data_IF_249608607748
#
_entry.id   IF_249608607748
#
_cell.length_a   1.000
_cell.length_b   1.000
_cell.length_c   1.000
_cell.angle_alpha   90.00
_cell.angle_beta   90.00
_cell.angle_gamma   90.00
#
_symmetry.space_group_name_H-M   'P 1'
#
loop_
_entity.id
_entity.type
_entity.pdbx_description
1 polymer ?
#
# COMPACT_ATOMS: atom_id res chain seq x y z
N UNK A 1 4.34 -20.79 -1.94
CA UNK A 1 5.15 -20.14 -1.40
C UNK A 1 4.13 -18.71 -0.92
N UNK A 2 4.23 -18.57 0.01
CA UNK A 2 4.00 -17.28 1.17
C UNK A 2 4.73 -16.66 1.95
N UNK A 3 6.23 -16.42 1.60
CA UNK A 3 6.98 -16.66 2.21
C UNK A 3 6.97 -15.05 2.45
N UNK A 4 6.74 -14.56 0.93
CA UNK A 4 7.25 -12.80 1.15
C UNK A 4 5.50 -11.93 2.02
N UNK A 5 4.37 -12.66 1.67
CA UNK A 5 3.17 -12.58 2.26
C UNK A 5 2.85 -12.51 3.77
N UNK A 6 4.43 -13.64 4.39
CA UNK A 6 4.20 -13.84 5.76
C UNK A 6 5.35 -12.80 6.22
N UNK A 7 6.64 -12.68 5.71
CA UNK A 7 7.77 -11.69 5.83
C UNK A 7 7.10 -9.96 5.79
N UNK A 8 6.16 -9.67 5.08
CA UNK A 8 5.65 -8.54 4.79
C UNK A 8 4.84 -7.97 5.98
N UNK A 9 3.86 -9.27 6.52
CA UNK A 9 2.74 -9.16 7.67
C UNK A 9 3.84 -9.37 9.02
N UNK A 10 5.05 -9.66 9.52
CA UNK A 10 6.04 -9.85 10.34
C UNK A 10 6.13 -8.19 10.21
N UNK A 11 6.82 -7.71 9.33
CA UNK A 11 7.43 -6.52 9.15
C UNK A 11 6.23 -5.41 9.65
N UNK A 12 4.94 -5.49 9.08
CA UNK A 12 3.82 -4.65 9.26
C UNK A 12 3.76 -4.53 10.67
N UNK A 13 3.70 -6.13 11.55
CA UNK A 13 3.52 -5.63 13.11
C UNK A 13 4.14 -5.61 13.80
N UNK A 14 5.79 -5.74 13.28
CA UNK A 14 7.21 -4.56 13.97
C UNK A 14 6.92 -3.68 13.95
N UNK A 15 6.40 -2.78 13.04
CA UNK A 15 5.70 -1.22 12.66
C UNK A 15 5.02 -0.88 13.48
N UNK A 16 3.83 -2.01 14.30
CA UNK A 16 2.62 -1.39 15.06
C UNK A 16 1.16 -1.27 14.40
N UNK A 17 1.53 -1.90 13.50
CA UNK A 17 0.11 -2.44 12.68
C UNK A 17 -0.66 -4.05 13.11
N UNK A 18 -1.66 -3.71 13.30
CA UNK A 18 -2.53 -4.99 13.28
C UNK A 18 -2.26 -5.56 11.89
N UNK A 19 -2.58 -6.40 11.52
CA UNK A 19 -2.55 -7.74 10.79
C UNK A 19 -3.82 -8.09 10.57
N UNK A 20 -4.77 -7.39 9.58
CA UNK A 20 -6.41 -8.07 9.70
C UNK A 20 -6.23 -9.22 8.54
N UNK A 21 -5.03 -8.80 6.99
CA UNK A 21 -5.33 -10.11 6.48
C UNK A 21 -3.95 -9.91 5.57
N UNK A 22 -3.50 -10.80 5.65
CA UNK A 22 -2.07 -11.01 4.15
C UNK A 22 -2.07 -12.35 3.35
N UNK A 23 -2.30 -11.57 2.02
CA UNK A 23 -2.79 -12.45 0.71
C UNK A 23 -1.37 -12.82 -0.06
N UNK A 24 -0.81 -13.50 -0.90
CA UNK A 24 -0.02 -13.64 -1.46
C UNK A 24 -0.59 -13.65 -3.35
N UNK A 25 -0.53 -12.53 -4.13
CA UNK A 25 -1.17 -12.07 -5.16
C UNK A 25 -0.25 -12.96 -6.31
N UNK A 26 0.95 -12.63 -6.32
CA UNK A 26 1.95 -13.17 -7.18
C UNK A 26 2.92 -13.45 -6.60
N UNK A 27 4.37 -14.13 -7.06
CA UNK A 27 6.35 -14.06 -6.66
C UNK A 27 6.10 -12.39 -5.97
N UNK A 28 6.27 -11.92 -6.71
CA UNK A 28 6.23 -10.38 -6.46
C UNK A 28 5.70 -9.27 -6.09
N UNK A 29 4.41 -9.87 -5.84
CA UNK A 29 3.67 -8.58 -5.59
C UNK A 29 2.59 -9.61 -3.91
N UNK A 30 2.21 -8.65 -3.09
CA UNK A 30 1.32 -9.21 -1.69
C UNK A 30 0.06 -7.88 -1.53
N UNK A 31 -0.64 -8.53 -0.98
CA UNK A 31 -1.45 -7.76 -0.38
C UNK A 31 -1.81 -7.76 1.17
N UNK A 32 -1.93 -6.68 1.80
CA UNK A 32 -2.27 -6.74 3.56
C UNK A 32 -2.98 -5.75 3.53
N UNK A 33 -4.22 -6.22 4.16
CA UNK A 33 -4.61 -5.31 5.15
C UNK A 33 -5.14 -5.02 6.27
N UNK A 34 -4.53 -3.82 6.80
CA UNK A 34 -3.80 -3.70 8.23
C UNK A 34 -5.10 -2.52 8.50
N UNK A 35 -4.73 -2.33 9.76
CA UNK A 35 -5.43 -1.51 11.17
C UNK A 35 -4.13 -0.91 11.87
N UNK A 36 -4.40 0.44 11.97
CA UNK A 36 -3.81 1.14 13.35
C UNK A 36 -4.51 1.18 14.17
N UNK A 37 -3.96 0.86 15.47
CA UNK A 37 -4.73 0.42 16.79
C UNK A 37 -6.08 1.01 16.74
N UNK A 38 -6.25 2.43 16.33
CA UNK A 38 -7.20 3.25 16.63
C UNK A 38 -8.04 3.66 14.98
N UNK A 39 -7.64 3.12 14.14
CA UNK A 39 -8.10 3.63 12.70
C UNK A 39 -8.89 2.74 11.86
N UNK A 40 -9.20 3.15 10.94
CA UNK A 40 -10.06 2.66 10.02
C UNK A 40 -8.66 1.39 9.06
N UNK A 41 -9.44 -0.04 8.33
CA UNK A 41 -8.74 -0.92 7.85
C UNK A 41 -8.36 0.03 6.53
N UNK A 42 -6.76 -0.08 6.06
CA UNK A 42 -6.82 0.11 4.61
C UNK A 42 -5.69 -0.84 3.97
N UNK A 43 -5.59 -1.06 2.89
CA UNK A 43 -4.70 -2.20 1.94
C UNK A 43 -3.58 -1.17 2.28
N UNK A 44 -2.43 -2.23 1.80
CA UNK A 44 -1.08 -2.18 1.63
C UNK A 44 -0.95 -2.95 0.31
N UNK A 45 -0.89 -2.66 -0.66
CA UNK A 45 0.26 -3.29 -1.70
C UNK A 45 1.25 -3.39 -2.05
N UNK A 46 2.35 -4.06 -2.24
CA UNK A 46 3.59 -4.24 -1.92
C UNK A 46 4.07 -4.99 -3.41
N UNK A 47 4.98 -4.52 -3.71
CA UNK A 47 5.32 -4.31 -5.15
C UNK A 47 6.79 -4.57 -5.14
N UNK A 48 7.20 -5.68 -5.39
CA UNK A 48 8.65 -5.79 -6.07
C UNK A 48 9.06 -5.77 -7.45
N UNK A 49 9.07 -4.59 -7.42
CA UNK A 49 9.40 -4.38 -9.01
C UNK A 49 10.49 -3.07 -9.43
N UNK A 50 11.00 -3.17 -10.39
CA UNK A 50 11.86 -1.84 -10.85
C UNK A 50 11.58 -0.17 -10.84
N UNK A 51 9.70 -0.68 -11.67
CA UNK A 51 9.27 0.43 -12.20
C UNK A 51 7.77 0.07 -12.35
N UNK A 52 7.18 0.88 -11.19
CA UNK A 52 5.75 0.78 -11.24
C UNK A 52 5.03 1.97 -11.65
N UNK A 53 3.72 1.88 -12.63
CA UNK A 53 3.70 2.39 -13.77
C UNK A 53 2.03 3.17 -13.56
N UNK A 54 1.59 3.29 -14.20
CA UNK A 54 -0.63 4.05 -14.16
C UNK A 54 -1.16 2.77 -14.48
N UNK A 55 -0.60 1.46 -14.96
CA UNK A 55 -1.47 0.40 -14.76
C UNK A 55 -1.58 -0.03 -13.48
N UNK A 56 -0.05 -0.21 -12.70
CA UNK A 56 -0.02 -0.72 -11.16
C UNK A 56 -0.82 0.19 -10.21
N UNK A 57 -1.15 1.55 -10.17
CA UNK A 57 -1.72 2.12 -9.99
C UNK A 57 -3.17 1.88 -10.02
N UNK A 58 -3.42 1.80 -10.97
CA UNK A 58 -4.88 1.63 -11.77
C UNK A 58 -5.53 0.21 -11.00
N UNK A 59 -4.86 -0.87 -11.21
CA UNK A 59 -5.15 -2.42 -10.52
C UNK A 59 -5.24 -2.01 -9.10
N UNK A 60 -4.48 -1.31 -7.89
CA UNK A 60 -4.44 -0.87 -6.98
C UNK A 60 -5.88 0.02 -6.53
N UNK A 61 -6.16 0.54 -7.22
CA UNK A 61 -7.51 1.57 -7.02
C UNK A 61 -8.62 0.14 -7.07
N UNK A 62 -8.50 -0.35 -7.98
CA UNK A 62 -9.89 -1.65 -8.52
C UNK A 62 -9.73 -2.61 -7.13
N UNK A 63 -8.30 -2.94 -6.60
CA UNK A 63 -8.46 -3.75 -5.59
C UNK A 63 -9.24 -3.33 -4.46
N UNK A 64 -9.09 -2.06 -4.24
CA UNK A 64 -9.47 -0.77 -3.06
C UNK A 64 -11.21 -1.01 -3.82
N UNK A 65 -11.24 -0.94 -4.45
CA UNK A 65 -13.13 -0.41 -4.80
C UNK A 65 -13.62 -2.03 -5.07
N UNK A 66 -13.14 -3.24 -5.29
CA UNK A 66 -13.41 -4.10 -4.84
C UNK A 66 -13.76 -4.65 -3.64
N UNK A 67 -12.92 -4.64 -2.86
CA UNK A 67 -12.24 -4.55 -1.51
C UNK A 67 -13.86 -3.67 -0.32
N UNK A 68 -14.00 -2.67 -0.71
CA UNK A 68 -14.92 -1.49 -0.33
C UNK A 68 -13.86 -0.71 0.81
N UNK A 69 -12.62 -1.08 0.55
CA UNK A 69 -11.61 -0.07 1.10
C UNK A 69 -11.26 1.53 0.65
N UNK A 70 -11.77 2.37 1.37
CA UNK A 70 -11.25 3.50 0.26
C UNK A 70 -9.84 3.90 0.72
N UNK A 71 -9.14 3.59 1.29
CA UNK A 71 -7.83 4.49 1.55
C UNK A 71 -6.78 2.73 0.82
N UNK A 72 -5.73 3.31 0.80
CA UNK A 72 -4.65 2.20 0.61
C UNK A 72 -3.09 2.94 0.17
N UNK A 73 -1.82 2.20 0.75
CA UNK A 73 -0.65 2.33 0.32
C UNK A 73 -0.39 1.53 -0.65
N UNK A 74 0.47 1.96 -1.76
CA UNK A 74 1.29 1.25 -2.77
C UNK A 74 2.47 1.44 -2.20
N UNK A 75 3.24 0.22 -2.16
CA UNK A 75 4.47 0.26 -2.15
C UNK A 75 5.74 -0.17 -2.75
N UNK A 76 6.56 0.07 -3.43
CA UNK A 76 7.47 0.40 -4.68
C UNK A 76 8.70 -0.82 -3.98
N UNK A 77 9.14 -1.70 -3.45
CA UNK A 77 10.31 -2.53 -2.97
C UNK A 77 11.64 -2.35 -3.94
N UNK A 78 12.21 -1.97 -3.51
CA UNK A 78 13.45 -2.30 -4.91
C UNK A 78 13.39 -1.23 -6.03
N UNK A 79 12.54 -0.33 -5.76
CA UNK A 79 11.69 0.24 -7.18
C UNK A 79 11.32 1.77 -7.10
N UNK A 80 11.07 2.29 -8.37
CA UNK A 80 10.44 3.68 -8.39
C UNK A 80 9.19 3.68 -8.53
N UNK A 81 8.01 4.79 -9.33
CA UNK A 81 6.87 5.13 -9.40
C UNK A 81 7.46 6.09 -10.77
N UNK A 82 6.79 5.82 -12.20
CA UNK A 82 6.97 6.39 -12.94
C UNK A 82 5.91 8.09 -12.49
N UNK A 83 6.14 8.57 -13.62
CA UNK A 83 5.26 9.84 -13.50
C UNK A 83 4.15 10.24 -13.90
N UNK A 84 3.82 9.06 -14.48
CA UNK A 84 2.71 8.53 -14.62
C UNK A 84 1.71 7.90 -13.79
N UNK A 85 2.48 7.47 -13.04
CA UNK A 85 1.79 6.63 -11.42
C UNK A 85 1.76 7.88 -10.89
N UNK A 86 2.23 8.59 -10.47
CA UNK A 86 2.13 9.55 -9.77
C UNK A 86 0.93 10.20 -9.73
N UNK A 87 1.20 11.03 -11.23
CA UNK A 87 -0.23 11.46 -11.90
C UNK A 87 -1.48 10.90 -12.02
N UNK A 88 -1.47 9.52 -11.85
CA UNK A 88 -3.21 8.87 -12.08
C UNK A 88 -3.27 8.49 -10.86
N UNK A 89 -2.47 8.62 -9.92
CA UNK A 89 -2.32 8.71 -8.34
C UNK A 89 -3.18 9.82 -7.88
N UNK A 90 -3.22 11.23 -7.95
CA UNK A 90 -3.74 12.06 -7.88
C UNK A 90 -4.84 12.72 -8.71
N UNK A 91 -4.87 11.59 -9.63
CA UNK A 91 -6.26 12.30 -10.64
C UNK A 91 -7.48 11.06 -9.92
N UNK A 92 -7.28 10.28 -9.32
CA UNK A 92 -8.01 9.13 -8.86
C UNK A 92 -8.58 9.39 -7.62
N UNK A 93 -9.77 10.43 -7.49
CA UNK A 93 -10.57 11.41 -6.54
C UNK A 93 -11.40 10.26 -5.87
N UNK A 94 -11.65 9.02 -5.89
CA UNK A 94 -13.09 8.21 -5.23
C UNK A 94 -12.02 7.28 -4.02
N UNK A 95 -10.35 7.24 -4.11
CA UNK A 95 -9.63 6.37 -2.80
C UNK A 95 -8.80 7.24 -2.77
N UNK A 96 -8.28 7.47 -1.60
CA UNK A 96 -7.09 7.97 -0.98
C UNK A 96 -5.82 7.13 -0.92
N UNK A 97 -4.82 7.09 -1.99
CA UNK A 97 -3.76 6.65 -1.93
C UNK A 97 -2.85 7.18 -2.44
N UNK A 98 -1.67 6.32 -0.98
CA UNK A 98 -0.22 7.15 -0.66
C UNK A 98 0.66 5.83 -2.00
N UNK A 99 1.54 6.71 -2.28
CA UNK A 99 2.59 6.15 -2.88
C UNK A 99 3.93 6.09 -2.23
N UNK A 100 4.56 4.95 -1.64
CA UNK A 100 6.12 4.99 -1.02
C UNK A 100 7.04 3.65 -1.04
N UNK A 101 7.84 3.99 -0.73
CA UNK A 101 9.35 3.04 -1.15
C UNK A 101 9.34 1.47 0.30
N UNK A 102 8.59 2.33 1.31
CA UNK A 102 8.53 1.67 2.29
C UNK A 102 7.32 2.05 3.19
N UNK A 103 7.15 0.97 3.91
CA UNK A 103 5.39 1.20 4.79
C UNK A 103 6.35 1.96 6.29
N UNK A 104 5.83 2.88 6.64
CA UNK A 104 6.01 3.63 7.41
C UNK A 104 5.59 3.25 9.15
N UNK A 105 5.99 3.48 10.00
CA UNK A 105 5.18 3.03 11.22
C UNK A 105 4.41 3.67 11.30
N UNK A 106 3.23 2.71 12.21
CA UNK A 106 1.97 2.86 12.53
C UNK A 106 1.25 4.18 13.21
N UNK A 107 2.63 4.34 13.92
CA UNK A 107 2.27 5.81 14.82
C UNK A 107 2.23 7.61 14.29
N UNK A 108 3.39 7.03 12.47
CA UNK A 108 3.66 7.77 11.49
C UNK A 108 2.43 8.37 10.94
N UNK A 109 1.48 7.48 10.60
CA UNK A 109 0.36 7.36 9.39
C UNK A 109 -0.70 7.44 10.46
N UNK A 110 -0.86 7.62 12.32
CA UNK A 110 -1.62 7.52 12.56
C UNK A 110 -1.64 9.07 13.05
N UNK A 111 -0.70 9.84 12.73
CA UNK A 111 -0.29 11.15 13.31
C UNK A 111 -0.73 11.93 12.44
N UNK A 112 -0.34 11.76 10.95
CA UNK A 112 -0.60 12.78 9.38
C UNK A 112 -1.56 11.65 8.82
N UNK A 113 -2.53 10.97 8.69
CA UNK A 113 -2.71 10.09 8.41
C UNK A 113 -2.33 9.70 6.50
N UNK A 114 -3.50 8.93 6.03
CA UNK A 114 -2.95 8.65 4.49
C UNK A 114 -4.04 9.10 3.83
N UNK A 115 -2.96 10.54 3.63
CA UNK A 115 -3.06 11.87 2.58
C UNK A 115 -2.95 11.00 1.17
N UNK A 116 -3.86 11.50 0.39
CA UNK A 116 -3.45 11.42 -0.92
C UNK A 116 -2.21 12.48 -1.57
N UNK A 117 -1.37 11.65 -1.78
CA UNK A 117 0.01 11.77 -2.97
C UNK A 117 0.81 12.87 -1.71
N UNK A 118 1.01 12.12 -0.60
CA UNK A 118 2.17 12.50 0.08
C UNK A 118 3.01 11.46 -0.35
N UNK A 119 4.34 11.91 -1.35
CA UNK A 119 5.99 10.88 -1.59
C UNK A 119 5.97 11.20 0.03
N UNK A 120 6.07 9.93 0.39
CA UNK A 120 7.05 9.58 1.43
C UNK A 120 8.51 8.92 1.16
N UNK A 121 9.15 9.89 0.87
CA UNK A 121 11.24 9.34 0.41
C UNK A 121 11.12 8.36 -0.40
#
# INVERSE_FOLDING_TARGET
MDVVAREAAAHARRLGYQVITAEQLRATRCLLVLAEPSGQPFAVLVQRRALITAANVQDFAEILFLRRLTRGLLIAVDGVFSNEARRTAQELRHVSMTLATDLPPASTIAAAGLNPAVDLG
#
